data_IF_877353381532
#
_entry.id   IF_877353381532
#
_cell.length_a   1.000
_cell.length_b   1.000
_cell.length_c   1.000
_cell.angle_alpha   90.00
_cell.angle_beta   90.00
_cell.angle_gamma   90.00
#
_symmetry.space_group_name_H-M   'P 1'
#
loop_
_entity.id
_entity.type
_entity.pdbx_description
1 polymer ?
#
# COMPACT_ATOMS: atom_id res chain seq x y z
N UNK A 1 25.12 26.77 -26.58
CA UNK A 1 24.84 27.36 -25.39
C UNK A 1 24.19 27.13 -24.77
N UNK A 2 24.83 26.53 -23.99
CA UNK A 2 24.11 25.98 -22.26
C UNK A 2 23.41 27.34 -21.35
N UNK A 3 22.21 26.57 -21.46
CA UNK A 3 21.21 27.89 -20.77
C UNK A 3 21.79 27.63 -19.12
N UNK A 4 21.50 28.16 -18.47
CA UNK A 4 22.23 28.40 -17.19
C UNK A 4 20.78 27.52 -16.36
N UNK A 5 21.14 27.21 -15.62
CA UNK A 5 21.04 26.46 -13.54
C UNK A 5 19.25 26.12 -14.22
N UNK A 6 19.33 25.03 -13.97
CA UNK A 6 18.20 23.95 -13.01
C UNK A 6 18.26 23.95 -11.97
N UNK A 7 16.72 24.41 -10.87
CA UNK A 7 16.41 23.83 -9.75
C UNK A 7 16.14 25.15 -8.82
N UNK A 8 14.63 25.06 -8.35
CA UNK A 8 14.25 26.40 -7.70
C UNK A 8 14.68 25.99 -6.30
N UNK A 9 15.15 27.23 -5.63
CA UNK A 9 15.74 27.41 -4.19
C UNK A 9 14.57 26.75 -3.53
N UNK A 10 14.66 25.34 -2.82
CA UNK A 10 13.55 24.86 -1.38
C UNK A 10 13.91 26.54 -0.59
N UNK A 11 13.31 27.13 -0.39
CA UNK A 11 12.75 27.82 0.46
C UNK A 11 12.94 27.33 2.08
N UNK A 12 14.04 27.81 2.87
CA UNK A 12 14.19 27.39 4.26
C UNK A 12 12.65 27.18 4.84
N UNK A 13 12.13 26.08 4.83
CA UNK A 13 11.22 25.30 5.26
C UNK A 13 11.20 26.16 6.93
N UNK A 14 10.48 27.10 6.80
CA UNK A 14 10.30 27.68 8.26
C UNK A 14 9.72 26.79 9.13
N UNK A 15 10.35 26.44 10.20
CA UNK A 15 9.54 25.68 11.88
C UNK A 15 8.39 26.44 12.18
N UNK A 16 7.32 25.30 11.12
CA UNK A 16 6.00 25.13 11.33
C UNK A 16 6.14 23.76 11.97
N UNK A 17 6.47 23.89 13.26
CA UNK A 17 6.19 23.28 14.98
C UNK A 17 4.98 23.83 15.47
N UNK A 18 3.67 23.53 14.37
CA UNK A 18 2.67 23.70 15.58
C UNK A 18 2.27 21.96 15.38
N UNK A 19 2.49 21.58 16.06
CA UNK A 19 2.67 20.13 16.97
C UNK A 19 1.02 19.14 16.18
N UNK A 20 1.21 18.05 15.92
CA UNK A 20 0.71 17.48 15.22
C UNK A 20 -0.03 16.70 16.86
N UNK A 21 0.34 17.04 17.47
CA UNK A 21 -0.12 16.75 19.34
C UNK A 21 -1.60 17.46 19.48
N UNK A 22 -2.06 18.59 18.68
CA UNK A 22 -3.24 19.04 19.36
C UNK A 22 -4.34 18.46 18.27
N UNK A 23 -4.21 17.39 17.70
CA UNK A 23 -5.24 16.35 16.69
C UNK A 23 -5.46 15.70 17.70
N UNK A 24 -6.98 15.18 17.82
CA UNK A 24 -7.53 13.95 18.63
C UNK A 24 -7.05 12.60 17.13
N UNK A 25 -6.09 12.24 17.15
CA UNK A 25 -5.94 11.16 16.10
C UNK A 25 -6.28 9.73 16.32
N UNK A 26 -6.79 9.06 15.59
CA UNK A 26 -7.38 7.87 16.42
C UNK A 26 -6.52 6.67 16.53
N UNK A 27 -4.93 7.10 16.42
CA UNK A 27 -4.07 5.92 15.97
C UNK A 27 -2.68 6.06 16.82
N UNK A 28 -3.00 7.30 17.69
CA UNK A 28 -1.03 8.24 18.11
C UNK A 28 -0.37 6.59 18.92
N UNK A 29 -1.06 5.97 19.53
CA UNK A 29 -0.52 4.59 19.85
C UNK A 29 0.30 3.89 19.49
N UNK A 30 -0.17 3.92 18.00
CA UNK A 30 0.53 2.77 16.88
C UNK A 30 1.73 3.26 16.36
N UNK A 31 3.15 2.88 16.22
CA UNK A 31 4.31 2.93 16.17
C UNK A 31 4.63 2.40 14.77
N UNK A 32 4.57 1.31 14.44
CA UNK A 32 4.99 0.50 13.58
C UNK A 32 3.82 0.72 12.19
N UNK A 33 4.53 0.56 10.94
CA UNK A 33 3.56 0.76 9.82
C UNK A 33 4.08 -0.89 9.02
N UNK A 34 2.73 -1.66 9.08
CA UNK A 34 2.84 -2.77 7.81
C UNK A 34 2.17 -2.33 6.72
N UNK A 35 2.87 -2.14 5.84
CA UNK A 35 2.25 -2.00 4.08
C UNK A 35 2.64 -2.86 3.26
N UNK A 36 0.85 -3.41 2.81
CA UNK A 36 0.83 -4.33 1.58
C UNK A 36 0.85 -3.65 0.28
N UNK A 37 1.45 -3.70 -0.10
CA UNK A 37 1.38 -2.83 -1.82
C UNK A 37 0.59 -3.70 -2.94
N UNK A 38 -0.43 -3.71 -2.58
CA UNK A 38 -1.62 -3.58 -3.34
C UNK A 38 -0.89 -4.10 -4.94
N UNK A 39 -1.90 -5.04 -5.92
CA UNK A 39 -1.68 -5.13 -7.17
C UNK A 39 -2.78 -5.43 -7.80
N UNK A 40 -3.33 -4.70 -9.46
CA UNK A 40 -4.42 -5.23 -9.84
C UNK A 40 -5.01 -6.71 -9.80
N UNK A 41 -6.18 -6.71 -9.18
CA UNK A 41 -6.88 -7.84 -9.46
C UNK A 41 -7.94 -8.40 -10.72
N UNK A 42 -7.53 -9.34 -10.71
CA UNK A 42 -8.42 -9.92 -11.56
C UNK A 42 -9.74 -10.32 -11.34
N UNK A 43 -10.63 -9.89 -10.61
CA UNK A 43 -12.03 -10.50 -10.74
C UNK A 43 -13.16 -10.41 -11.70
N UNK A 44 -13.12 -11.87 -12.58
CA UNK A 44 -13.86 -11.95 -13.25
C UNK A 44 -15.68 -12.01 -12.89
N UNK A 45 -16.31 -10.71 -12.60
CA UNK A 45 -17.60 -10.78 -12.31
C UNK A 45 -18.29 -10.02 -13.47
N UNK A 46 -18.35 -10.90 -14.17
CA UNK A 46 -19.66 -11.33 -14.82
C UNK A 46 -20.29 -12.47 -15.89
N UNK A 47 -21.21 -12.78 -15.04
CA UNK A 47 -22.12 -13.77 -15.31
C UNK A 47 -23.13 -12.98 -16.64
N UNK A 48 -22.77 -13.26 -17.83
CA UNK A 48 -23.84 -13.90 -19.12
C UNK A 48 -22.95 -13.56 -20.50
N UNK A 49 -23.00 -14.94 -21.26
CA UNK A 49 -22.97 -15.05 -22.74
C UNK A 49 -20.91 -15.32 -22.94
N UNK A 50 -21.00 -16.22 -24.12
CA UNK A 50 -19.61 -16.36 -24.19
C UNK A 50 -19.55 -15.76 -25.51
N UNK A 51 -19.08 -14.75 -25.81
CA UNK A 51 -18.49 -14.64 -27.16
C UNK A 51 -17.02 -14.05 -27.23
N UNK A 52 -16.09 -14.62 -27.72
CA UNK A 52 -14.90 -14.56 -28.28
C UNK A 52 -14.82 -13.17 -28.46
N UNK A 53 -13.96 -12.19 -28.74
CA UNK A 53 -12.35 -12.94 -28.98
C UNK A 53 -11.54 -11.22 -28.28
N UNK A 54 -9.94 -11.51 -27.82
CA UNK A 54 -8.97 -10.70 -27.82
C UNK A 54 -9.16 -9.83 -26.76
N UNK A 55 -8.36 -9.72 -26.23
CA UNK A 55 -7.91 -8.74 -24.89
C UNK A 55 -7.07 -9.69 -24.24
N UNK A 56 -5.85 -10.22 -24.72
CA UNK A 56 -4.54 -10.42 -24.57
C UNK A 56 -3.68 -9.10 -23.99
N UNK A 57 -3.91 -8.74 -22.62
CA UNK A 57 -3.42 -7.62 -21.95
C UNK A 57 -3.12 -8.30 -20.65
N UNK A 58 -2.34 -9.56 -20.26
CA UNK A 58 -2.70 -10.17 -19.74
C UNK A 58 -0.83 -10.06 -19.59
N UNK A 59 -0.25 -9.78 -18.40
CA UNK A 59 1.43 -10.19 -18.02
C UNK A 59 1.21 -11.42 -17.37
N UNK A 60 2.68 -12.04 -18.99
CA UNK A 60 2.47 -13.25 -18.37
C UNK A 60 2.06 -14.30 -17.44
N UNK A 61 2.66 -13.50 -15.80
CA UNK A 61 2.40 -14.07 -14.79
C UNK A 61 0.71 -13.87 -14.07
N UNK A 62 -0.21 -13.48 -14.88
CA UNK A 62 -1.61 -13.16 -14.25
C UNK A 62 -2.15 -14.47 -15.09
N UNK A 63 -1.27 -15.39 -14.49
CA UNK A 63 -2.35 -16.74 -15.15
C UNK A 63 -3.11 -17.17 -13.92
N UNK A 64 -4.88 -17.60 -14.72
CA UNK A 64 -5.63 -17.35 -13.58
C UNK A 64 -5.90 -18.13 -12.06
N UNK A 65 -5.14 -19.28 -12.63
CA UNK A 65 -4.93 -20.26 -10.97
C UNK A 65 -4.16 -19.22 -10.14
N UNK A 66 -2.70 -19.21 -10.41
CA UNK A 66 -2.10 -18.91 -9.55
C UNK A 66 -1.77 -17.30 -8.68
N UNK A 67 -2.31 -16.71 -9.88
CA UNK A 67 -2.63 -15.02 -9.40
C UNK A 67 -3.48 -14.91 -8.58
N UNK A 68 -4.63 -15.64 -7.92
CA UNK A 68 -6.00 -15.70 -6.96
C UNK A 68 -5.41 -16.05 -5.64
N UNK A 69 -4.79 -17.34 -5.56
CA UNK A 69 -3.86 -17.58 -4.83
C UNK A 69 -2.34 -16.62 -3.91
N UNK A 70 -2.25 -16.11 -4.81
CA UNK A 70 -1.02 -15.10 -4.59
C UNK A 70 -1.35 -13.59 -3.94
N UNK A 71 -2.48 -13.16 -4.41
CA UNK A 71 -3.30 -12.05 -3.14
C UNK A 71 -3.81 -12.24 -1.97
N UNK A 72 -4.42 -13.16 -1.63
CA UNK A 72 -4.59 -13.79 -0.93
C UNK A 72 -4.04 -14.23 0.60
N UNK A 73 -2.69 -14.49 -0.46
CA UNK A 73 -1.38 -14.68 0.56
C UNK A 73 -0.64 -13.37 1.03
N UNK A 74 -0.68 -12.65 0.32
CA UNK A 74 -0.56 -11.37 0.68
C UNK A 74 -1.02 -9.96 1.78
N UNK A 75 -2.74 -10.65 1.25
CA UNK A 75 -3.17 -9.85 2.31
C UNK A 75 -3.26 -10.85 3.78
N UNK A 76 -2.89 -11.89 3.80
CA UNK A 76 -2.61 -13.29 5.11
C UNK A 76 -1.48 -12.94 5.94
N UNK A 77 -0.42 -12.22 4.84
CA UNK A 77 0.95 -11.75 5.34
C UNK A 77 0.83 -10.86 5.94
N UNK A 78 0.42 -9.53 5.15
CA UNK A 78 0.50 -8.08 5.83
C UNK A 78 -0.66 -8.60 7.56
N UNK A 79 -1.67 -9.48 7.28
CA UNK A 79 -2.89 -9.23 8.73
C UNK A 79 -2.11 -10.09 9.71
N UNK A 80 -1.51 -10.95 8.99
CA UNK A 80 -0.20 -11.86 10.03
C UNK A 80 0.91 -11.29 10.73
N UNK A 81 1.41 -10.17 9.69
CA UNK A 81 2.85 -9.41 10.27
C UNK A 81 2.05 -8.29 11.53
N UNK A 82 1.48 -7.60 10.84
CA UNK A 82 0.27 -7.02 11.52
C UNK A 82 -0.32 -7.17 13.16
N UNK A 83 -0.50 -8.44 13.16
CA UNK A 83 -1.47 -9.19 14.65
C UNK A 83 -0.13 -9.19 15.29
N UNK A 84 0.81 -9.64 15.00
CA UNK A 84 2.48 -9.93 15.39
C UNK A 84 2.83 -8.74 16.34
N UNK A 85 2.88 -7.60 16.14
CA UNK A 85 3.35 -6.39 16.59
C UNK A 85 1.62 -5.70 16.63
N UNK A 86 1.36 -5.38 18.05
CA UNK A 86 0.05 -4.65 18.50
C UNK A 86 -0.04 -3.48 18.21
N UNK A 87 1.12 -2.85 18.15
CA UNK A 87 1.54 -1.37 18.34
C UNK A 87 1.75 -0.93 16.64
N UNK A 88 1.29 -1.71 15.40
CA UNK A 88 1.40 -1.95 14.29
C UNK A 88 0.10 -1.22 13.68
N UNK A 89 -0.03 -0.52 12.96
CA UNK A 89 -0.80 -0.02 11.40
C UNK A 89 -0.84 -0.30 10.25
N UNK A 90 -2.08 -1.57 9.63
CA UNK A 90 -1.71 -2.13 8.79
C UNK A 90 -2.50 -1.19 7.39
N UNK A 91 -1.81 -1.16 6.48
CA UNK A 91 -2.32 0.01 5.28
C UNK A 91 -2.20 -0.77 4.38
N UNK A 92 -3.14 -1.52 3.22
CA UNK A 92 -3.05 -1.93 2.07
C UNK A 92 -2.96 -0.85 1.29
N UNK A 93 -2.18 -0.79 0.39
CA UNK A 93 -1.75 0.87 -0.56
C UNK A 93 -1.67 0.37 -1.59
N UNK A 94 -2.75 0.76 -2.38
CA UNK A 94 -2.86 0.17 -4.31
C UNK A 94 -4.09 1.65 -4.62
N UNK A 95 -3.92 2.14 -5.23
CA UNK A 95 -4.74 3.01 -6.32
C UNK A 95 -6.00 2.58 -7.49
N UNK A 96 -6.53 3.44 -8.57
CA UNK A 96 -7.15 3.06 -9.62
C UNK A 96 -6.63 2.93 -10.22
N UNK A 97 -5.80 1.62 -10.58
CA UNK A 97 -5.06 1.24 -11.60
C UNK A 97 -5.47 0.69 -12.95
N UNK A 98 -6.56 0.07 -12.80
CA UNK A 98 -7.30 -0.48 -13.53
C UNK A 98 -8.56 -0.74 -14.19
N UNK A 99 -8.71 -0.24 -15.70
CA UNK A 99 -9.35 0.38 -15.91
C UNK A 99 -11.25 -0.37 -16.17
N UNK A 100 -11.33 -1.53 -15.89
CA UNK A 100 -12.91 -2.59 -15.89
C UNK A 100 -12.79 -2.67 -14.03
N UNK A 101 -11.91 -2.57 -13.04
CA UNK A 101 -12.50 -2.53 -11.80
C UNK A 101 -13.36 -1.03 -11.44
N UNK A 102 -13.48 -0.49 -12.10
CA UNK A 102 -14.33 0.58 -12.21
C UNK A 102 -14.19 1.61 -11.44
N UNK A 103 -14.64 2.60 -10.34
CA UNK A 103 -14.19 3.37 -8.91
C UNK A 103 -13.49 2.65 -8.05
N UNK A 104 -12.93 1.66 -8.20
CA UNK A 104 -12.75 0.98 -7.06
C UNK A 104 -10.83 0.55 -7.12
N UNK A 105 -10.39 0.89 -5.77
CA UNK A 105 -9.23 0.87 -6.20
C UNK A 105 -8.69 -0.28 -5.66
N UNK A 106 -7.35 -0.55 -5.84
CA UNK A 106 -6.56 -1.79 -5.43
C UNK A 106 -6.49 -1.72 -3.98
N UNK A 107 -6.13 -1.29 -3.09
CA UNK A 107 -6.35 -1.50 -1.79
C UNK A 107 -8.11 -1.54 -1.21
N UNK A 108 -9.15 -1.00 -1.63
CA UNK A 108 -10.38 -1.27 -1.33
C UNK A 108 -10.99 -3.08 -1.62
N UNK A 109 -10.27 -2.99 -2.84
CA UNK A 109 -10.17 -4.52 -2.62
C UNK A 109 -9.52 -5.71 -2.00
N UNK A 110 -8.13 -5.34 -1.75
CA UNK A 110 -7.83 -5.85 -0.59
C UNK A 110 -8.40 -6.03 0.88
N UNK A 111 -9.09 -5.03 1.25
CA UNK A 111 -10.11 -4.66 2.21
C UNK A 111 -10.79 -5.66 2.58
N UNK A 112 -12.06 -5.51 0.91
CA UNK A 112 -12.84 -6.17 1.26
C UNK A 112 -13.00 -7.58 1.21
N UNK A 113 -11.55 -8.34 0.59
CA UNK A 113 -11.20 -9.77 0.69
C UNK A 113 -10.66 -10.11 1.94
N UNK A 114 -9.65 -9.28 2.71
CA UNK A 114 -9.70 -9.42 4.22
C UNK A 114 -10.79 -9.41 4.49
N UNK A 115 -11.98 -8.70 4.68
CA UNK A 115 -13.50 -8.53 5.54
C UNK A 115 -13.62 -10.32 5.16
N UNK A 116 -14.12 -10.66 4.05
CA UNK A 116 -14.43 -11.95 3.49
C UNK A 116 -13.87 -13.08 3.98
N UNK A 117 -12.48 -13.03 4.15
CA UNK A 117 -11.84 -13.60 4.85
C UNK A 117 -11.81 -14.04 6.54
N UNK A 118 -12.58 -12.96 6.94
CA UNK A 118 -12.54 -12.82 8.92
C UNK A 118 -11.34 -12.29 9.19
N UNK A 119 -10.52 -11.79 8.83
CA UNK A 119 -9.60 -11.04 9.13
C UNK A 119 -8.24 -12.49 9.29
N UNK A 120 -8.42 -13.67 8.65
CA UNK A 120 -8.02 -14.97 9.01
C UNK A 120 -8.12 -15.34 10.55
N UNK A 121 -8.95 -14.65 11.03
CA UNK A 121 -9.44 -15.00 12.81
C UNK A 121 -8.42 -13.75 13.39
N UNK A 122 -7.93 -13.13 12.76
CA UNK A 122 -7.23 -12.10 13.40
C UNK A 122 -8.28 -10.79 13.27
N UNK A 123 -9.19 -10.43 13.92
CA UNK A 123 -10.18 -9.44 13.55
C UNK A 123 -9.78 -8.15 14.64
N UNK A 124 -8.92 -8.49 15.67
CA UNK A 124 -8.56 -7.26 16.64
C UNK A 124 -6.85 -6.07 15.19
N UNK A 125 -6.78 -6.84 14.09
CA UNK A 125 -6.12 -6.13 13.15
C UNK A 125 -6.87 -4.92 12.38
N UNK A 126 -8.25 -5.72 12.01
CA UNK A 126 -9.52 -4.87 11.40
C UNK A 126 -9.35 -3.13 12.01
N UNK A 127 -9.49 -3.36 13.50
CA UNK A 127 -9.78 -1.92 14.09
C UNK A 127 -8.52 -0.69 13.43
N UNK A 128 -7.15 -1.51 13.55
CA UNK A 128 -6.19 -0.45 12.89
C UNK A 128 -5.78 -0.77 11.55
N UNK A 129 -6.00 -1.80 10.17
CA UNK A 129 -6.20 -1.17 9.16
C UNK A 129 -6.93 -0.05 8.65
N UNK A 130 -5.67 0.21 7.67
CA UNK A 130 -6.50 1.79 6.69
C UNK A 130 -5.97 1.00 5.43
N UNK A 131 -6.56 1.88 4.18
CA UNK A 131 -6.48 2.04 2.90
C UNK A 131 -5.71 3.33 2.60
N UNK A 132 -4.84 3.29 1.47
CA UNK A 132 -3.89 3.82 0.27
C UNK A 132 -4.70 3.91 -0.99
N UNK A 133 -5.34 4.74 -1.18
CA UNK A 133 -6.10 4.44 -2.04
C UNK A 133 -5.27 5.68 -3.45
N UNK A 134 -4.95 6.01 -3.79
CA UNK A 134 -3.82 6.85 -4.60
C UNK A 134 -2.59 6.46 -5.09
N UNK A 135 -1.50 5.56 -4.95
CA UNK A 135 -0.84 4.78 -5.41
C UNK A 135 -0.66 4.21 -6.54
N UNK A 136 0.15 4.64 -7.30
CA UNK A 136 -0.10 3.97 -8.97
C UNK A 136 1.02 3.31 -9.51
N UNK A 137 2.14 3.49 -8.61
CA UNK A 137 3.72 2.06 -8.74
C UNK A 137 4.08 2.12 -6.66
N UNK A 138 5.04 1.38 -7.10
CA UNK A 138 5.63 0.49 -5.83
C UNK A 138 6.45 1.45 -5.17
N UNK A 139 6.61 3.01 -5.56
CA UNK A 139 7.62 3.79 -4.95
C UNK A 139 5.94 4.90 -4.51
N UNK A 140 4.84 5.20 -4.68
CA UNK A 140 3.85 5.49 -4.16
C UNK A 140 3.67 4.84 -2.42
N UNK A 141 3.40 3.47 -3.55
CA UNK A 141 2.73 2.77 -2.70
C UNK A 141 3.51 2.24 -0.85
N UNK A 142 4.83 3.03 -0.75
CA UNK A 142 5.67 3.14 0.45
C UNK A 142 5.49 4.40 0.67
N UNK A 143 5.67 5.31 -0.26
CA UNK A 143 5.62 6.87 0.30
C UNK A 143 4.64 7.37 0.79
N UNK A 144 3.03 6.90 0.04
CA UNK A 144 1.66 7.57 0.31
C UNK A 144 1.53 6.66 1.74
N UNK A 145 1.88 5.35 1.80
CA UNK A 145 1.71 4.51 3.03
C UNK A 145 2.16 5.27 4.51
N UNK A 146 3.67 5.62 3.95
CA UNK A 146 4.40 6.56 5.51
C UNK A 146 3.53 7.84 5.46
N UNK A 147 3.28 8.35 4.39
CA UNK A 147 2.58 9.68 4.62
C UNK A 147 0.98 9.65 5.05
N UNK A 148 0.27 8.51 4.64
CA UNK A 148 -0.77 8.01 5.64
C UNK A 148 -0.47 7.48 6.83
N UNK A 149 0.65 7.08 7.08
CA UNK A 149 0.60 6.60 8.64
C UNK A 149 0.73 7.74 9.58
N UNK A 150 1.44 9.06 8.81
CA UNK A 150 1.78 10.07 9.99
C UNK A 150 1.17 10.89 9.93
N UNK A 151 -0.29 10.87 8.93
CA UNK A 151 -1.87 11.56 9.02
C UNK A 151 -2.50 11.20 10.43
N UNK A 152 -2.61 9.74 10.42
CA UNK A 152 -3.30 8.93 10.98
C UNK A 152 -2.66 8.48 12.88
N UNK A 153 -1.38 8.93 12.86
CA UNK A 153 -0.82 8.79 14.16
C UNK A 153 -0.19 10.24 14.45
N UNK A 154 0.12 11.26 13.87
CA UNK A 154 0.58 12.42 14.09
C UNK A 154 2.37 12.46 14.25
N UNK A 155 2.84 11.13 14.00
CA UNK A 155 4.47 10.76 13.78
C UNK A 155 4.89 9.87 12.54
N UNK A 156 6.28 10.20 12.57
CA UNK A 156 6.41 9.16 11.16
C UNK A 156 6.75 7.73 11.87
N UNK A 157 6.67 6.38 11.00
CA UNK A 157 6.33 5.12 11.48
C UNK A 157 7.90 4.89 12.24
N UNK A 158 8.22 4.04 13.43
CA UNK A 158 9.55 3.57 13.46
C UNK A 158 9.93 2.59 13.11
N UNK A 159 9.41 1.64 12.22
CA UNK A 159 9.72 0.55 11.63
C UNK A 159 8.94 0.21 10.47
N UNK A 160 9.50 -0.05 9.31
CA UNK A 160 8.13 -0.58 8.02
C UNK A 160 8.51 -1.65 7.87
N UNK A 161 7.32 -2.37 7.71
CA UNK A 161 7.15 -3.72 7.06
C UNK A 161 6.81 -4.06 5.93
N UNK A 162 6.84 -4.32 5.17
CA UNK A 162 6.57 -4.12 3.34
C UNK A 162 6.61 -6.18 2.99
N UNK A 163 4.69 -5.68 2.57
CA UNK A 163 4.42 -7.11 2.15
C UNK A 163 4.73 -7.04 0.91
N UNK A 164 4.84 -7.56 -0.38
CA UNK A 164 4.55 -7.60 -1.87
C UNK A 164 5.55 -8.69 -2.28
N UNK A 165 4.76 -8.86 -3.45
CA UNK A 165 5.56 -10.18 -4.23
C UNK A 165 7.11 -10.14 -4.20
N UNK A 166 7.73 -11.55 -4.11
CA UNK A 166 9.29 -11.38 -4.18
C UNK A 166 10.39 -10.88 -5.48
N UNK A 167 9.29 -10.78 -6.36
CA UNK A 167 10.20 -9.92 -7.34
C UNK A 167 10.30 -8.48 -7.47
N UNK A 168 9.47 -7.95 -6.82
CA UNK A 168 9.21 -6.11 -6.06
C UNK A 168 9.92 -6.09 -4.90
N UNK A 169 10.83 -6.74 -4.33
CA UNK A 169 10.89 -6.33 -2.91
C UNK A 169 12.91 -5.78 -2.95
N UNK A 170 13.78 -6.00 -4.58
CA UNK A 170 14.85 -4.95 -4.31
C UNK A 170 14.37 -3.81 -4.73
N UNK A 171 13.66 -3.62 -5.21
CA UNK A 171 13.01 -2.45 -6.11
C UNK A 171 12.05 -1.67 -3.97
N UNK A 172 11.77 -2.11 -3.40
CA UNK A 172 11.71 -1.45 -2.27
C UNK A 172 12.59 -1.16 -1.18
N UNK A 173 13.48 -2.19 -1.38
CA UNK A 173 14.81 -2.44 -0.08
C UNK A 173 16.03 -1.10 -0.91
N UNK A 174 16.10 -1.68 -2.45
CA UNK A 174 17.51 -0.82 -2.95
C UNK A 174 17.29 0.42 -3.60
N UNK A 175 15.84 0.75 -3.90
CA UNK A 175 15.47 2.10 -4.72
C UNK A 175 14.62 3.27 -3.98
N UNK A 176 13.85 2.14 -3.46
CA UNK A 176 12.42 3.57 -2.80
C UNK A 176 12.89 3.70 -1.59
N UNK A 177 13.28 2.93 -0.87
CA UNK A 177 13.90 3.31 0.88
C UNK A 177 14.99 4.15 0.83
N UNK A 178 16.21 4.31 -0.48
CA UNK A 178 17.25 4.99 -0.59
C UNK A 178 16.54 6.38 -1.10
N UNK A 179 15.81 6.78 -1.76
CA UNK A 179 15.47 7.51 -2.42
C UNK A 179 14.39 8.49 -1.36
N UNK A 180 13.84 7.98 -0.55
CA UNK A 180 13.21 8.44 0.45
C UNK A 180 13.98 8.25 2.21
N UNK A 181 15.03 8.29 1.31
CA UNK A 181 16.23 8.11 2.54
C UNK A 181 15.80 7.60 3.94
N UNK A 182 14.86 6.50 4.34
CA UNK A 182 14.86 5.38 5.01
C UNK A 182 15.95 5.00 5.53
N UNK A 183 16.78 4.75 6.81
CA UNK A 183 17.77 4.13 7.29
C UNK A 183 17.70 2.42 6.88
N UNK A 184 18.99 1.40 6.62
CA UNK A 184 19.01 0.31 6.81
C UNK A 184 19.45 -0.09 8.12
N UNK A 185 18.19 -0.28 8.95
CA UNK A 185 18.26 -0.66 10.10
C UNK A 185 18.57 0.30 11.40
#
# INVERSE_FOLDING_TARGET
>A
MYGEAFGTPFASVRKYGQSFSELNLPYTNLQNLVTVAALPLYTSSKCDKPDVENSSFVEPYQNQSDSQDTFIHDIKAGVEAAAAVTAALLLFSGGETWKDAGPSSEAQSYWSAAESEVWFGKEDVRLRTLTEEFARDTFENLMFSVCRFRGSTGHYPTNITVVSYDFIKLRFTDVHRHALRFPET
#
